data_IF_635065699004
#
_entry.id   IF_635065699004
#
_cell.length_a   1.000
_cell.length_b   1.000
_cell.length_c   1.000
_cell.angle_alpha   90.00
_cell.angle_beta   90.00
_cell.angle_gamma   90.00
#
_symmetry.space_group_name_H-M   'P 1'
#
loop_
_entity.id
_entity.type
_entity.pdbx_description
1 polymer ?
#
# COMPACT_ATOMS: atom_id res chain seq x y z
N UNK A 1 63.25 26.58 -63.08
CA UNK A 1 62.91 26.04 -62.15
C UNK A 1 62.34 26.15 -60.98
N UNK A 2 60.86 26.01 -60.28
CA UNK A 2 60.21 26.44 -60.21
C UNK A 2 59.92 26.85 -58.70
N UNK A 3 59.82 27.88 -57.99
CA UNK A 3 59.81 28.34 -56.48
C UNK A 3 59.07 27.60 -55.96
N UNK A 4 59.55 27.28 -54.89
CA UNK A 4 58.69 26.76 -54.12
C UNK A 4 58.11 27.85 -52.83
N UNK A 5 56.75 28.11 -52.42
CA UNK A 5 56.11 28.87 -51.80
C UNK A 5 55.78 28.15 -50.43
N UNK A 6 56.45 28.73 -49.25
CA UNK A 6 56.52 28.35 -48.31
C UNK A 6 55.23 28.60 -47.33
N UNK A 7 54.06 28.35 -47.20
CA UNK A 7 52.72 28.93 -46.58
C UNK A 7 52.96 28.64 -44.99
N UNK A 8 53.21 29.78 -44.38
CA UNK A 8 52.76 29.84 -42.68
C UNK A 8 51.43 29.41 -42.26
N UNK A 9 51.14 28.14 -42.07
CA UNK A 9 50.17 27.67 -41.44
C UNK A 9 50.02 28.14 -39.80
N UNK A 10 49.18 28.78 -39.49
CA UNK A 10 48.63 29.15 -38.16
C UNK A 10 47.73 28.05 -37.61
N UNK A 11 48.34 27.06 -36.50
CA UNK A 11 47.87 26.22 -35.57
C UNK A 11 47.02 26.43 -34.37
N UNK A 12 45.67 26.47 -34.70
CA UNK A 12 44.52 26.68 -33.65
C UNK A 12 45.23 25.52 -33.36
N UNK A 13 45.17 25.87 -31.69
CA UNK A 13 44.95 24.28 -30.37
C UNK A 13 44.09 24.19 -29.67
N UNK A 14 42.99 23.31 -30.39
CA UNK A 14 41.11 22.77 -29.97
C UNK A 14 41.89 22.03 -28.88
N UNK A 15 41.44 22.46 -27.40
CA UNK A 15 41.05 21.72 -26.33
C UNK A 15 40.18 20.83 -25.87
N UNK A 16 40.78 20.04 -26.13
CA UNK A 16 39.47 18.73 -26.17
C UNK A 16 39.48 18.37 -24.94
N UNK A 17 38.96 18.98 -24.11
CA UNK A 17 38.09 18.38 -22.67
C UNK A 17 37.78 17.22 -22.77
N UNK A 18 38.64 16.41 -22.36
CA UNK A 18 37.85 14.60 -22.37
C UNK A 18 37.10 14.58 -21.24
N UNK A 19 35.98 15.48 -20.97
CA UNK A 19 34.87 15.44 -19.37
C UNK A 19 35.05 13.91 -19.26
N UNK A 20 35.66 13.41 -17.98
CA UNK A 20 35.67 12.27 -17.73
C UNK A 20 34.22 12.25 -16.90
N UNK A 21 33.22 11.30 -17.67
CA UNK A 21 32.33 10.71 -17.38
C UNK A 21 32.61 9.48 -15.97
N UNK A 22 32.48 10.16 -14.32
CA UNK A 22 32.37 9.22 -13.74
C UNK A 22 30.64 8.66 -13.76
N UNK A 23 30.79 7.39 -14.37
CA UNK A 23 29.45 6.75 -14.30
C UNK A 23 29.61 6.24 -12.41
N UNK A 24 29.08 6.94 -11.86
CA UNK A 24 28.65 6.32 -10.24
C UNK A 24 27.68 5.35 -10.35
N UNK A 25 28.50 3.85 -10.70
CA UNK A 25 27.47 2.49 -10.28
C UNK A 25 26.77 2.39 -9.08
N UNK A 26 26.00 3.07 -8.36
CA UNK A 26 25.34 3.13 -7.67
C UNK A 26 25.37 1.60 -7.09
N UNK A 27 26.44 1.53 -6.30
CA UNK A 27 26.19 -0.17 -5.45
C UNK A 27 25.89 0.15 -3.92
N UNK A 28 24.34 0.67 -4.41
CA UNK A 28 23.76 0.10 -3.47
C UNK A 28 22.98 -1.51 -3.20
N UNK A 29 23.68 -2.18 -2.49
CA UNK A 29 23.94 -3.20 -2.27
C UNK A 29 23.03 -3.95 -1.49
N UNK A 30 21.37 -4.64 -2.25
CA UNK A 30 20.48 -5.00 -1.77
C UNK A 30 20.62 -5.53 -0.32
N UNK A 31 21.85 -5.97 0.34
CA UNK A 31 21.95 -6.58 1.22
C UNK A 31 21.81 -5.08 2.84
N UNK A 32 21.76 -3.67 2.50
CA UNK A 32 21.68 -2.81 2.75
C UNK A 32 20.67 -2.21 3.09
N UNK A 33 19.98 -2.39 2.10
CA UNK A 33 18.31 -2.02 2.02
C UNK A 33 17.30 -2.97 2.90
N UNK A 34 17.93 -4.17 3.50
CA UNK A 34 17.43 -4.76 4.33
C UNK A 34 17.96 -4.79 5.69
N UNK A 35 18.58 -3.56 6.29
CA UNK A 35 19.00 -3.41 7.58
C UNK A 35 18.32 -1.86 8.20
N UNK A 36 16.84 -1.88 7.67
CA UNK A 36 16.06 -0.48 8.02
C UNK A 36 14.91 -0.82 8.60
N UNK A 37 14.69 -2.13 8.81
CA UNK A 37 13.53 -3.58 8.99
C UNK A 37 13.84 -4.42 9.87
N UNK A 38 15.12 -4.25 10.34
CA UNK A 38 15.39 -5.69 11.51
C UNK A 38 14.44 -5.28 12.74
N UNK A 39 13.15 -6.50 12.72
CA UNK A 39 12.61 -6.70 14.32
C UNK A 39 13.27 -6.52 15.39
N UNK A 40 13.26 -5.39 16.51
CA UNK A 40 13.77 -5.45 17.26
C UNK A 40 14.12 -7.06 18.11
N UNK A 41 15.91 -7.39 18.06
CA UNK A 41 16.13 -8.60 18.47
C UNK A 41 15.70 -8.61 20.18
N UNK A 42 14.92 -7.91 20.54
CA UNK A 42 14.09 -7.97 21.73
C UNK A 42 12.86 -7.30 21.55
N UNK A 43 12.18 -7.74 21.59
CA UNK A 43 10.93 -6.58 22.08
C UNK A 43 11.20 -6.06 23.75
N UNK A 44 11.44 -5.28 23.87
CA UNK A 44 11.79 -4.64 25.33
C UNK A 44 9.98 -4.96 26.03
N UNK A 45 10.66 -5.99 26.86
CA UNK A 45 9.17 -6.20 27.82
C UNK A 45 8.74 -5.11 29.04
N UNK A 46 8.41 -4.19 28.18
CA UNK A 46 7.84 -3.28 28.69
C UNK A 46 6.64 -3.78 29.41
N UNK A 47 6.14 -3.51 30.47
CA UNK A 47 5.03 -3.58 31.48
C UNK A 47 3.84 -3.13 29.75
N UNK A 48 3.12 -4.15 29.57
CA UNK A 48 1.62 -4.05 28.97
C UNK A 48 1.19 -2.66 29.84
N UNK A 49 0.83 -1.63 29.18
CA UNK A 49 -0.02 -0.60 29.63
C UNK A 49 -1.15 -0.85 30.79
N UNK A 50 -1.11 -0.29 31.83
CA UNK A 50 -2.26 -0.87 32.42
C UNK A 50 -3.46 -1.00 32.52
N UNK A 51 -4.08 -0.39 31.48
CA UNK A 51 -5.39 0.61 30.77
C UNK A 51 -5.65 -0.30 29.82
N UNK A 52 -4.77 -1.61 28.81
CA UNK A 52 -5.26 -2.04 27.95
C UNK A 52 -4.98 -0.95 26.94
N UNK A 53 -4.53 -1.89 25.62
CA UNK A 53 -4.15 -0.52 24.16
C UNK A 53 -5.31 -1.31 23.06
N UNK A 54 -6.25 -0.63 22.63
CA UNK A 54 -7.15 -0.70 21.42
C UNK A 54 -8.58 -1.57 21.95
N UNK A 55 -8.45 -1.58 22.95
CA UNK A 55 -9.57 -1.92 24.29
C UNK A 55 -9.23 -3.57 24.38
N UNK A 56 -7.77 -4.22 24.19
CA UNK A 56 -7.77 -5.05 24.84
C UNK A 56 -6.94 -5.49 25.87
N UNK A 57 -6.98 -6.79 26.89
CA UNK A 57 -6.69 -6.23 28.25
C UNK A 57 -4.87 -7.02 28.51
N UNK A 58 -4.64 -7.45 29.42
CA UNK A 58 -3.48 -7.67 30.08
C UNK A 58 -3.24 -8.85 29.25
N UNK A 59 -3.83 -9.74 29.25
CA UNK A 59 -3.90 -11.45 28.40
C UNK A 59 -3.87 -11.26 26.80
N UNK A 60 -4.41 -10.26 26.52
CA UNK A 60 -4.57 -10.26 25.07
C UNK A 60 -3.56 -9.53 24.87
N UNK A 61 -2.51 -9.02 25.76
CA UNK A 61 -1.66 -8.09 25.34
C UNK A 61 -0.42 -8.69 25.40
N UNK A 62 -0.07 -9.87 26.14
CA UNK A 62 0.87 -10.75 26.60
C UNK A 62 0.53 -12.45 25.27
N UNK A 63 -0.18 -12.55 24.83
CA UNK A 63 -0.62 -12.97 23.22
C UNK A 63 -0.28 -12.73 22.45
N UNK A 64 -0.15 -10.95 21.83
CA UNK A 64 0.19 -9.83 20.80
C UNK A 64 1.45 -10.04 21.13
N UNK A 65 2.34 -10.13 22.42
CA UNK A 65 3.83 -9.72 22.42
C UNK A 65 4.36 -11.15 22.06
N UNK A 66 3.49 -12.16 22.51
CA UNK A 66 3.98 -13.71 22.11
C UNK A 66 4.35 -13.93 20.13
N UNK A 67 3.32 -13.24 20.05
CA UNK A 67 3.28 -13.40 18.79
C UNK A 67 4.03 -12.55 17.84
N UNK A 68 4.87 -11.51 18.24
CA UNK A 68 5.66 -10.13 17.62
C UNK A 68 6.66 -11.15 17.95
N UNK A 69 6.95 -11.87 19.41
CA UNK A 69 8.50 -12.35 19.73
C UNK A 69 8.48 -13.51 18.87
N UNK A 70 7.93 -14.81 18.07
CA UNK A 70 7.73 -15.79 17.38
C UNK A 70 8.18 -14.75 16.43
N UNK A 71 7.67 -13.76 15.17
CA UNK A 71 8.33 -13.30 13.99
C UNK A 71 9.55 -12.60 14.02
N UNK A 72 10.25 -11.69 15.28
CA UNK A 72 11.49 -11.56 15.70
C UNK A 72 12.45 -12.89 15.88
N UNK A 73 11.79 -13.42 16.41
CA UNK A 73 12.72 -15.03 16.79
C UNK A 73 13.05 -15.64 15.35
N UNK A 74 12.31 -15.20 14.55
CA UNK A 74 12.46 -16.03 12.62
C UNK A 74 13.34 -14.93 11.89
N UNK A 75 13.93 -13.56 12.62
CA UNK A 75 14.48 -13.01 11.54
C UNK A 75 13.03 -11.95 10.89
N UNK A 76 11.75 -11.88 10.98
CA UNK A 76 11.49 -11.23 10.08
C UNK A 76 11.02 -9.62 10.66
N UNK A 77 10.81 -9.06 9.89
CA UNK A 77 9.66 -7.70 9.80
C UNK A 77 8.92 -7.57 10.60
N UNK A 78 8.77 -6.20 10.66
CA UNK A 78 7.76 -5.53 11.88
C UNK A 78 6.10 -5.61 10.79
N UNK A 79 6.38 -5.52 9.64
CA UNK A 79 5.15 -5.65 8.74
C UNK A 79 5.07 -7.55 9.11
N UNK A 80 5.55 -8.58 9.22
CA UNK A 80 4.95 -9.79 9.80
C UNK A 80 4.19 -9.84 11.06
N UNK A 81 5.07 -9.04 12.19
CA UNK A 81 4.06 -8.75 13.66
C UNK A 81 2.86 -8.72 13.22
N UNK A 82 2.85 -7.60 12.55
CA UNK A 82 1.51 -6.57 12.21
C UNK A 82 0.77 -7.64 11.41
N UNK A 83 0.93 -8.47 10.49
CA UNK A 83 0.24 -9.72 10.02
C UNK A 83 -0.43 -10.24 10.62
N UNK A 84 0.36 -11.22 11.51
CA UNK A 84 0.51 -12.03 13.16
C UNK A 84 -0.69 -11.82 14.18
N UNK A 85 -0.44 -10.67 14.49
CA UNK A 85 -1.38 -9.82 15.37
C UNK A 85 -2.79 -9.27 14.87
N UNK A 86 -2.79 -8.91 13.44
CA UNK A 86 -4.48 -9.09 12.68
C UNK A 86 -4.92 -10.36 12.36
N UNK A 87 -3.81 -11.05 11.90
CA UNK A 87 -4.92 -12.57 12.15
C UNK A 87 -5.26 -13.21 13.45
N UNK A 88 -4.68 -12.96 14.48
CA UNK A 88 -4.79 -13.23 15.62
C UNK A 88 -5.72 -12.75 16.47
N UNK A 89 -6.20 -10.90 15.85
CA UNK A 89 -7.26 -10.55 16.43
C UNK A 89 -8.70 -11.21 15.55
N UNK A 90 -8.58 -11.79 14.54
CA UNK A 90 -9.38 -12.33 13.84
C UNK A 90 -10.26 -13.56 14.00
N UNK A 91 -9.22 -14.58 14.52
CA UNK A 91 -9.28 -15.64 14.91
C UNK A 91 -10.05 -15.84 16.01
N UNK A 92 -9.43 -15.40 16.88
CA UNK A 92 -9.64 -15.46 18.31
C UNK A 92 -9.75 -14.29 19.77
N UNK A 93 -9.55 -13.13 18.51
CA UNK A 93 -9.68 -12.02 19.53
C UNK A 93 -8.40 -12.10 20.62
N UNK A 94 -6.95 -12.59 19.88
CA UNK A 94 -5.92 -12.66 20.37
C UNK A 94 -6.19 -13.61 21.63
N UNK A 95 -7.19 -14.52 22.22
CA UNK A 95 -7.01 -15.54 22.64
C UNK A 95 -6.54 -16.98 22.32
N UNK A 96 -5.93 -17.65 23.55
CA UNK A 96 -5.90 -19.35 23.54
C UNK A 96 -7.30 -19.57 23.43
N UNK A 97 -7.64 -20.10 22.19
CA UNK A 97 -9.33 -20.84 22.77
C UNK A 97 -9.10 -22.66 22.50
N UNK A 98 -9.81 -23.15 23.20
CA UNK A 98 -9.95 -24.57 23.27
C UNK A 98 -10.65 -25.45 22.36
N UNK A 99 -11.44 -24.95 22.02
CA UNK A 99 -12.65 -24.68 20.87
C UNK A 99 -12.66 -24.31 19.33
N UNK A 100 -13.29 -24.75 18.43
CA UNK A 100 -13.30 -24.21 16.93
C UNK A 100 -14.75 -24.27 16.79
N UNK A 101 -15.39 -23.81 15.69
CA UNK A 101 -16.57 -23.93 15.24
C UNK A 101 -16.96 -24.51 14.45
N UNK A 102 -18.37 -24.62 13.71
CA UNK A 102 -19.10 -25.66 12.69
C UNK A 102 -18.25 -26.08 11.34
N UNK A 103 -17.02 -25.23 11.06
CA UNK A 103 -16.90 -25.41 9.31
C UNK A 103 -14.88 -25.85 10.31
N UNK A 104 -14.59 -25.60 11.59
CA UNK A 104 -13.56 -25.91 12.06
C UNK A 104 -13.34 -26.55 13.40
N UNK A 105 -14.23 -27.29 13.73
CA UNK A 105 -14.40 -28.06 15.39
C UNK A 105 -12.89 -28.75 16.15
N UNK A 106 -12.03 -29.12 15.07
CA UNK A 106 -10.65 -29.37 15.68
C UNK A 106 -9.70 -27.92 16.22
N UNK A 107 -10.57 -26.64 15.42
CA UNK A 107 -9.13 -25.69 15.19
C UNK A 107 -9.17 -25.15 16.91
N UNK A 108 -8.24 -24.90 17.13
CA UNK A 108 -7.45 -24.42 18.45
C UNK A 108 -6.42 -23.55 18.69
N UNK A 109 -6.13 -22.40 19.59
CA UNK A 109 -5.55 -21.45 20.31
C UNK A 109 -5.74 -20.66 19.51
N UNK A 110 -4.64 -19.04 19.19
CA UNK A 110 -4.69 -17.94 18.52
C UNK A 110 -4.98 -17.95 17.39
N UNK A 111 -4.42 -18.68 16.82
CA UNK A 111 -4.94 -18.72 15.07
C UNK A 111 -5.85 -19.44 14.46
N UNK A 112 -6.66 -20.33 15.71
CA UNK A 112 -8.13 -21.50 14.74
C UNK A 112 -7.29 -22.34 14.11
N UNK A 113 -6.01 -22.99 14.40
CA UNK A 113 -5.66 -24.08 13.41
C UNK A 113 -5.79 -25.22 13.80
N UNK A 114 -6.41 -25.95 12.30
CA UNK A 114 -6.88 -26.92 12.51
C UNK A 114 -5.97 -28.44 13.08
N UNK A 115 -6.46 -29.49 13.41
CA UNK A 115 -5.37 -30.77 13.43
C UNK A 115 -5.01 -31.83 12.10
N UNK A 116 -4.70 -30.84 11.37
CA UNK A 116 -4.24 -31.70 9.78
C UNK A 116 -3.11 -31.74 9.57
N UNK A 117 -2.37 -32.00 10.79
CA UNK A 117 -0.66 -32.26 10.48
C UNK A 117 0.11 -31.24 10.27
N UNK A 118 -0.65 -30.29 9.25
CA UNK A 118 0.33 -28.93 8.90
C UNK A 118 0.72 -27.56 9.64
N UNK A 119 0.20 -27.72 11.40
CA UNK A 119 0.44 -26.49 12.26
C UNK A 119 0.80 -27.23 13.22
N UNK A 120 1.11 -28.62 13.69
CA UNK A 120 2.09 -29.06 15.40
C UNK A 120 0.90 -30.06 15.40
N UNK A 121 1.89 -30.22 17.04
CA UNK A 121 0.47 -31.19 17.74
C UNK A 121 -0.89 -30.37 17.94
N UNK A 122 -1.31 -30.88 19.51
CA UNK A 122 -2.24 -30.22 20.39
C UNK A 122 -1.58 -28.81 21.29
N UNK A 123 -0.70 -29.11 21.79
CA UNK A 123 0.04 -28.71 22.74
C UNK A 123 0.98 -27.54 22.08
N UNK A 124 1.43 -27.53 20.84
CA UNK A 124 2.20 -26.46 19.95
C UNK A 124 0.81 -25.99 19.48
N UNK A 125 -0.05 -25.81 18.71
CA UNK A 125 -1.54 -24.65 18.39
C UNK A 125 -2.09 -23.93 20.11
N UNK A 126 -1.64 -24.63 20.84
CA UNK A 126 -2.29 -24.35 22.16
C UNK A 126 -1.40 -22.90 22.90
N UNK A 127 -0.41 -23.43 22.70
CA UNK A 127 1.22 -22.36 22.79
C UNK A 127 1.23 -21.24 21.79
N UNK A 128 0.94 -20.12 22.68
CA UNK A 128 1.13 -18.72 21.84
C UNK A 128 2.29 -18.44 21.20
N UNK A 129 3.41 -18.77 21.94
CA UNK A 129 4.79 -18.53 20.62
C UNK A 129 4.47 -19.22 19.27
N UNK A 130 4.16 -20.94 19.58
CA UNK A 130 4.42 -21.82 19.16
C UNK A 130 3.79 -22.00 17.52
N UNK A 131 2.33 -21.52 17.42
CA UNK A 131 1.39 -21.60 17.07
C UNK A 131 1.56 -20.36 16.66
N UNK A 132 2.00 -18.97 16.97
CA UNK A 132 2.14 -18.25 15.95
C UNK A 132 3.52 -18.28 15.12
N UNK A 133 4.40 -19.24 15.59
CA UNK A 133 5.81 -19.24 14.46
C UNK A 133 5.16 -20.25 13.73
N UNK A 134 4.44 -21.43 13.73
CA UNK A 134 3.69 -22.10 12.98
C UNK A 134 3.00 -21.99 11.81
N UNK A 135 2.40 -20.41 12.44
CA UNK A 135 1.62 -19.39 10.92
C UNK A 135 2.40 -18.48 10.40
N UNK A 136 3.77 -17.90 10.94
CA UNK A 136 4.72 -17.58 10.46
C UNK A 136 5.23 -18.25 9.10
N UNK A 137 5.42 -19.49 9.65
CA UNK A 137 6.07 -20.54 8.48
C UNK A 137 5.32 -20.93 7.29
N UNK A 138 4.01 -20.42 7.83
CA UNK A 138 2.96 -20.98 6.53
C UNK A 138 2.68 -19.82 6.04
N UNK A 139 3.03 -17.96 6.89
CA UNK A 139 2.87 -17.04 5.61
C UNK A 139 3.99 -16.70 4.99
N UNK A 140 5.45 -17.49 5.02
CA UNK A 140 6.66 -17.46 4.37
C UNK A 140 6.49 -18.31 2.74
N UNK A 141 5.49 -19.47 3.10
CA UNK A 141 5.31 -20.56 1.90
C UNK A 141 4.19 -19.44 1.05
N UNK A 142 3.76 -18.50 1.23
CA UNK A 142 2.89 -17.32 0.36
C UNK A 142 3.85 -16.91 -0.47
N UNK A 143 4.06 -17.11 -2.01
CA UNK A 143 4.43 -16.01 -2.84
C UNK A 143 4.08 -14.65 -2.77
N UNK A 144 5.31 -13.86 -2.33
CA UNK A 144 5.15 -12.40 -2.50
C UNK A 144 4.33 -12.12 -1.56
N UNK A 145 4.64 -12.94 0.02
CA UNK A 145 3.61 -12.58 0.84
C UNK A 145 3.82 -10.94 1.48
N UNK A 146 5.16 -10.07 1.45
CA UNK A 146 5.34 -9.09 1.92
C UNK A 146 5.00 -7.96 1.57
N UNK A 147 4.66 -8.42 -0.06
CA UNK A 147 4.18 -7.18 -1.31
C UNK A 147 2.68 -7.76 -1.14
N UNK A 148 2.48 -8.40 -0.46
CA UNK A 148 0.63 -8.60 -0.45
C UNK A 148 -0.14 -7.60 0.50
N UNK A 149 -1.69 -6.72 0.00
CA UNK A 149 -2.30 -6.39 1.30
C UNK A 149 -2.51 -7.65 2.23
N UNK A 150 -1.89 -7.33 3.55
CA UNK A 150 -1.72 -8.36 4.85
C UNK A 150 -3.41 -9.16 5.25
N UNK A 151 -4.73 -8.62 4.76
CA UNK A 151 -5.50 -9.81 4.71
C UNK A 151 -5.65 -10.45 3.53
N UNK A 152 -5.43 -10.28 2.55
CA UNK A 152 -4.50 -11.38 1.83
C UNK A 152 -3.42 -12.35 1.89
N UNK A 153 -2.36 -12.13 1.88
CA UNK A 153 -1.53 -12.45 2.92
C UNK A 153 -2.36 -13.49 4.12
N UNK A 154 -3.02 -13.23 5.22
CA UNK A 154 -3.24 -13.86 6.05
C UNK A 154 -4.44 -14.90 5.22
N UNK A 155 -5.38 -14.10 4.43
CA UNK A 155 -5.74 -15.37 3.07
C UNK A 155 -5.81 -16.52 2.99
N UNK A 156 -4.34 -16.31 2.52
CA UNK A 156 -3.26 -17.46 2.19
C UNK A 156 -2.78 -18.06 2.94
N UNK A 157 -2.56 -17.65 3.38
CA UNK A 157 -1.70 -18.64 4.83
C UNK A 157 -2.70 -19.30 5.68
N UNK A 158 -3.89 -18.93 5.72
CA UNK A 158 -4.84 -19.24 6.56
C UNK A 158 -5.88 -20.76 5.89
N UNK A 159 -5.92 -20.34 4.48
CA UNK A 159 -7.21 -20.64 3.25
C UNK A 159 -8.34 -20.06 3.96
N UNK A 160 -8.70 -19.31 4.67
CA UNK A 160 -10.24 -18.79 5.24
C UNK A 160 -11.61 -18.60 3.70
N UNK A 161 -12.32 -18.67 3.61
CA UNK A 161 -13.60 -18.23 2.58
C UNK A 161 -13.19 -16.75 2.17
N UNK A 162 -13.26 -16.06 2.93
CA UNK A 162 -13.24 -14.55 2.40
C UNK A 162 -11.86 -13.84 2.43
N UNK A 163 -11.33 -13.65 1.11
CA UNK A 163 -9.85 -12.90 0.93
C UNK A 163 -10.35 -11.14 2.02
N UNK A 164 -10.99 -10.72 2.75
CA UNK A 164 -11.46 -9.41 2.92
C UNK A 164 -11.35 -10.16 4.71
N UNK A 165 -11.87 -10.93 4.99
CA UNK A 165 -12.05 -10.74 6.39
C UNK A 165 -11.02 -10.44 7.49
N UNK A 166 -9.93 -10.34 7.14
CA UNK A 166 -9.26 -9.72 8.19
C UNK A 166 -9.25 -8.31 8.17
N UNK A 167 -9.32 -7.57 7.00
CA UNK A 167 -9.13 -5.88 6.74
C UNK A 167 -9.93 -5.08 8.04
N UNK A 168 -10.76 -5.52 8.91
CA UNK A 168 -11.39 -4.96 9.51
C UNK A 168 -10.21 -4.76 11.04
N UNK A 169 -9.73 -5.98 11.31
CA UNK A 169 -8.76 -5.70 12.58
C UNK A 169 -6.89 -5.38 12.37
N UNK A 170 -7.19 -4.11 11.10
CA UNK A 170 -6.08 -3.94 10.54
C UNK A 170 -5.16 -2.55 11.40
N UNK A 171 -6.06 -1.63 12.00
CA UNK A 171 -6.15 -0.57 12.33
C UNK A 171 -6.05 -1.10 14.22
N UNK A 172 -6.71 -1.71 14.46
CA UNK A 172 -6.44 -2.39 16.10
C UNK A 172 -4.83 -3.29 16.42
N UNK A 173 -4.66 -3.72 15.34
CA UNK A 173 -3.05 -4.80 15.23
C UNK A 173 -2.25 -3.63 15.12
N UNK A 174 -2.09 -2.53 14.14
CA UNK A 174 -1.22 -1.62 14.39
C UNK A 174 -1.20 -0.80 15.54
N UNK A 175 -2.03 -0.54 16.28
CA UNK A 175 -2.18 0.20 17.51
C UNK A 175 -1.51 -1.02 18.67
N UNK A 176 -1.78 -2.00 18.35
CA UNK A 176 -1.46 -3.24 19.36
C UNK A 176 0.32 -3.52 19.36
N UNK A 177 0.64 -3.09 17.75
CA UNK A 177 2.38 -3.21 17.55
C UNK A 177 3.10 -2.23 17.67
N UNK A 178 2.10 -0.62 17.38
CA UNK A 178 3.05 0.22 17.76
C UNK A 178 3.39 0.45 19.57
N UNK A 179 2.42 -0.08 20.49
CA UNK A 179 2.53 -0.01 21.77
C UNK A 179 3.26 -1.20 21.90
N UNK A 180 3.32 -2.22 22.05
CA UNK A 180 4.36 -3.16 22.11
C UNK A 180 5.95 -2.99 21.28
N UNK A 181 6.20 -2.37 20.45
CA UNK A 181 7.25 -2.55 19.49
C UNK A 181 7.86 -0.92 19.62
N UNK A 182 7.48 -0.03 20.36
CA UNK A 182 8.08 0.92 20.82
C UNK A 182 8.75 1.71 19.35
N UNK A 183 9.85 2.70 19.53
CA UNK A 183 9.86 3.31 18.44
C UNK A 183 10.54 2.27 17.30
N UNK A 184 11.28 1.28 17.21
CA UNK A 184 11.13 0.47 15.89
C UNK A 184 10.27 -0.03 15.65
N UNK A 185 8.69 0.49 16.14
CA UNK A 185 7.02 0.10 15.77
C UNK A 185 6.49 1.94 15.28
N UNK A 186 7.47 2.18 15.69
CA UNK A 186 6.37 4.13 15.49
C UNK A 186 5.78 4.44 14.34
N UNK A 187 6.96 4.25 12.69
CA UNK A 187 6.60 4.40 11.68
C UNK A 187 5.82 3.50 10.97
N UNK A 188 5.23 2.10 12.01
CA UNK A 188 4.46 1.11 11.39
C UNK A 188 3.04 1.81 10.83
N UNK A 189 2.61 1.74 9.46
CA UNK A 189 1.48 2.28 8.77
C UNK A 189 0.23 1.06 8.90
N UNK A 190 -1.27 1.12 8.68
CA UNK A 190 -1.76 -0.01 8.66
C UNK A 190 -1.83 -0.50 7.11
N UNK A 191 -1.11 -0.10 6.32
CA UNK A 191 -0.59 -0.92 4.81
C UNK A 191 0.12 -1.84 5.25
N UNK A 192 0.77 -2.59 6.37
CA UNK A 192 1.59 -3.39 6.72
C UNK A 192 2.58 -3.99 6.26
N UNK A 193 3.15 -2.90 5.43
CA UNK A 193 4.67 -2.79 4.58
C UNK A 193 5.48 -2.02 6.00
N UNK A 194 6.47 -2.75 6.25
CA UNK A 194 7.43 -1.59 6.84
C UNK A 194 7.58 -0.53 6.11
N UNK A 195 8.10 0.24 6.61
CA UNK A 195 8.55 1.60 5.64
C UNK A 195 9.72 1.48 5.45
N UNK A 196 10.04 1.09 3.79
CA UNK A 196 10.93 1.26 3.04
C UNK A 196 10.57 2.99 3.04
N UNK A 197 11.37 3.49 3.05
CA UNK A 197 11.45 5.34 3.08
C UNK A 197 10.25 5.75 2.45
N UNK A 198 9.40 6.08 2.95
CA UNK A 198 8.16 6.90 2.17
C UNK A 198 8.89 8.54 2.52
N UNK A 199 8.69 8.89 1.33
CA UNK A 199 9.18 10.14 0.80
C UNK A 199 10.31 9.66 -0.43
N UNK A 200 10.22 8.43 -1.28
CA UNK A 200 10.73 8.83 -2.35
C UNK A 200 10.67 9.88 -3.45
N UNK A 201 11.72 9.78 -3.97
CA UNK A 201 11.14 10.58 -5.50
C UNK A 201 11.05 9.47 -6.44
N UNK A 202 10.23 9.51 -7.08
CA UNK A 202 9.90 8.24 -7.99
C UNK A 202 9.80 8.41 -9.16
N UNK A 203 11.07 8.10 -10.00
CA UNK A 203 11.07 9.13 -11.41
C UNK A 203 11.44 10.57 -11.50
N UNK A 204 12.05 11.45 -12.63
CA UNK A 204 11.89 12.55 -12.74
C UNK A 204 11.17 13.60 -13.18
N UNK A 205 11.22 14.51 -11.78
CA UNK A 205 9.74 15.40 -11.59
C UNK A 205 10.13 16.61 -12.93
N UNK A 206 8.90 16.56 -13.64
CA UNK A 206 9.20 17.57 -14.51
C UNK A 206 8.36 18.15 -14.69
N UNK A 207 7.34 18.58 -14.06
CA UNK A 207 6.19 19.13 -14.04
C UNK A 207 5.25 18.82 -15.26
N UNK A 208 5.57 17.62 -15.88
CA UNK A 208 4.60 17.21 -16.92
C UNK A 208 2.84 17.07 -16.54
N UNK A 209 1.88 16.47 -17.26
CA UNK A 209 0.99 16.19 -17.18
C UNK A 209 0.71 15.15 -18.08
N UNK A 210 0.24 13.31 -17.83
CA UNK A 210 0.09 12.64 -19.03
C UNK A 210 -1.64 11.88 -18.71
N UNK A 211 -1.76 11.16 -19.72
CA UNK A 211 -3.31 10.35 -19.55
C UNK A 211 -2.88 9.70 -18.88
N UNK A 212 -3.89 9.57 -17.35
CA UNK A 212 -3.90 8.56 -16.42
C UNK A 212 -4.22 7.44 -16.06
N UNK A 213 -4.85 6.99 -17.52
CA UNK A 213 -5.10 5.61 -18.57
C UNK A 213 -4.66 5.95 -20.11
N UNK A 214 -3.51 5.33 -20.42
CA UNK A 214 -3.13 6.11 -21.89
C UNK A 214 -3.98 5.31 -22.87
N UNK A 215 -4.54 3.68 -22.47
CA UNK A 215 -5.67 3.23 -23.49
C UNK A 215 -7.05 3.53 -23.32
N UNK A 216 -7.61 4.05 -22.30
CA UNK A 216 -9.29 4.34 -21.79
C UNK A 216 -9.42 5.17 -22.65
N UNK A 217 -10.73 5.21 -22.72
CA UNK A 217 -12.04 5.89 -23.29
C UNK A 217 -12.64 6.51 -22.08
N UNK A 218 -12.94 8.14 -21.89
CA UNK A 218 -14.25 8.34 -21.12
C UNK A 218 -15.41 7.80 -20.79
N UNK A 219 -15.68 7.02 -20.25
CA UNK A 219 -17.06 6.74 -20.16
C UNK A 219 -18.25 7.60 -19.22
N UNK A 220 -17.81 8.32 -18.44
CA UNK A 220 -18.43 9.26 -18.05
C UNK A 220 -18.10 10.17 -17.47
N UNK A 221 -18.75 11.67 -17.43
CA UNK A 221 -18.27 12.93 -17.14
C UNK A 221 -18.70 13.31 -15.79
N UNK A 222 -18.03 14.63 -15.31
CA UNK A 222 -18.56 15.46 -14.29
C UNK A 222 -19.86 15.45 -14.05
N UNK A 223 -20.52 15.81 -13.19
CA UNK A 223 -21.74 16.63 -12.95
C UNK A 223 -23.25 15.60 -12.28
N UNK A 224 -24.35 16.02 -13.01
CA UNK A 224 -25.67 15.51 -12.27
C UNK A 224 -25.77 14.55 -13.42
N UNK A 225 -26.52 13.62 -13.26
CA UNK A 225 -26.56 12.30 -13.97
C UNK A 225 -27.55 11.37 -12.99
N UNK A 226 -28.64 10.25 -13.49
CA UNK A 226 -29.17 9.09 -12.63
C UNK A 226 -28.22 8.26 -12.04
N UNK A 227 -28.13 7.93 -10.97
CA UNK A 227 -27.24 7.02 -10.63
C UNK A 227 -27.21 5.15 -11.17
N UNK A 228 -26.05 5.01 -11.87
CA UNK A 228 -26.56 3.75 -12.09
C UNK A 228 -26.91 2.58 -11.84
N UNK A 229 -28.13 1.77 -11.79
CA UNK A 229 -28.71 0.52 -11.27
C UNK A 229 -27.70 -0.43 -10.23
N UNK A 230 -28.15 -0.59 -9.28
CA UNK A 230 -27.30 -0.82 -7.93
C UNK A 230 -26.22 -0.27 -7.06
N UNK A 231 -26.36 1.37 -8.01
CA UNK A 231 -25.36 2.19 -6.86
C UNK A 231 -25.89 2.67 -5.53
N UNK A 232 -24.64 2.22 -4.40
CA UNK A 232 -25.36 3.09 -2.93
C UNK A 232 -25.16 4.13 -3.01
N UNK A 233 -26.37 4.68 -2.23
CA UNK A 233 -26.22 6.22 -1.73
C UNK A 233 -27.86 6.68 -2.78
N UNK A 234 -28.62 5.85 -4.20
CA UNK A 234 -29.67 5.71 -4.16
C UNK A 234 -29.76 7.15 -4.92
N UNK A 235 -30.79 8.02 -5.18
CA UNK A 235 -30.99 9.26 -4.99
C UNK A 235 -30.32 10.88 -4.63
N UNK A 236 -29.67 10.56 -3.90
CA UNK A 236 -28.34 10.76 -3.41
C UNK A 236 -26.95 10.63 -4.16
N UNK A 237 -26.62 9.72 -5.00
CA UNK A 237 -25.41 9.36 -5.88
C UNK A 237 -26.00 10.09 -7.41
N UNK A 238 -27.16 10.52 -7.58
CA UNK A 238 -27.17 11.64 -8.82
C UNK A 238 -26.39 12.40 -9.14
N UNK A 239 -25.50 12.83 -8.70
CA UNK A 239 -23.95 13.64 -8.82
C UNK A 239 -22.94 12.71 -9.05
N UNK A 240 -21.95 12.74 -10.30
CA UNK A 240 -21.42 12.34 -10.41
C UNK A 240 -19.96 13.19 -9.52
N UNK A 241 -18.87 13.05 -9.03
CA UNK A 241 -18.04 14.02 -8.18
C UNK A 241 -16.95 13.75 -9.42
N UNK A 242 -16.46 12.86 -10.23
CA UNK A 242 -15.30 12.69 -10.85
C UNK A 242 -15.66 12.45 -12.18
N UNK A 243 -14.71 11.74 -12.79
CA UNK A 243 -14.85 11.69 -14.38
C UNK A 243 -14.34 10.09 -14.32
N UNK A 244 -14.92 9.25 -15.19
CA UNK A 244 -14.64 7.95 -15.35
C UNK A 244 -13.44 7.66 -16.70
N UNK A 245 -12.83 7.09 -16.84
CA UNK A 245 -12.06 5.76 -17.50
C UNK A 245 -12.23 4.35 -17.98
N UNK A 246 -12.64 3.79 -18.67
CA UNK A 246 -12.51 2.69 -18.83
C UNK A 246 -11.09 2.25 -20.20
N UNK A 247 -10.47 1.42 -19.69
CA UNK A 247 -9.90 0.57 -20.93
C UNK A 247 -10.45 -0.81 -21.42
N UNK A 248 -11.03 -0.68 -23.06
CA UNK A 248 -11.44 -2.01 -23.30
C UNK A 248 -10.33 -3.18 -23.69
N UNK A 249 -11.56 -4.64 -23.22
CA UNK A 249 -11.11 -5.75 -23.69
C UNK A 249 -9.64 -6.02 -22.57
N UNK A 250 -9.47 -5.33 -21.24
CA UNK A 250 -7.96 -5.80 -21.00
C UNK A 250 -8.03 -4.43 -19.46
N UNK A 251 -7.32 -4.72 -18.55
CA UNK A 251 -7.15 -3.97 -17.72
C UNK A 251 -6.14 -3.23 -18.18
N UNK A 252 -6.03 -1.15 -17.96
CA UNK A 252 -4.80 -1.07 -18.10
C UNK A 252 -4.36 -0.69 -16.71
N UNK A 253 -3.14 -0.18 -17.07
CA UNK A 253 -2.16 0.43 -16.17
C UNK A 253 -2.60 1.97 -15.61
N UNK A 254 -3.09 2.60 -14.45
CA UNK A 254 -3.02 3.77 -13.67
C UNK A 254 -1.60 4.29 -13.84
N UNK A 255 -1.99 5.55 -14.44
CA UNK A 255 -0.52 6.47 -14.09
C UNK A 255 -0.32 7.75 -13.25
N UNK A 256 0.16 7.90 -12.34
CA UNK A 256 0.54 9.40 -12.09
C UNK A 256 0.18 10.63 -13.29
N UNK A 257 -0.98 11.52 -13.14
CA UNK A 257 -0.99 12.17 -14.20
C UNK A 257 -0.18 13.29 -14.33
N UNK A 258 0.21 13.98 -12.73
CA UNK A 258 1.40 14.98 -13.30
C UNK A 258 2.36 14.48 -11.69
N UNK A 259 3.37 15.10 -11.91
CA UNK A 259 3.66 14.94 -10.16
C UNK A 259 2.99 15.44 -8.98
N UNK A 260 2.98 14.96 -8.02
CA UNK A 260 2.16 14.74 -7.25
C UNK A 260 2.85 13.92 -5.83
N UNK A 261 2.59 14.61 -4.81
CA UNK A 261 2.66 13.99 -3.66
C UNK A 261 1.61 13.23 -3.24
N UNK A 262 2.13 11.48 -2.81
CA UNK A 262 0.96 10.61 -2.17
C UNK A 262 0.55 11.07 -0.88
N UNK A 263 -0.54 11.72 -0.63
CA UNK A 263 -1.42 11.92 0.77
C UNK A 263 -2.13 10.62 1.39
N UNK A 264 -2.90 10.12 0.59
CA UNK A 264 -3.67 9.12 0.75
C UNK A 264 -3.63 7.42 0.47
N UNK A 265 -3.45 6.66 0.55
CA UNK A 265 -3.45 5.21 0.35
C UNK A 265 -4.94 4.50 0.62
N UNK A 266 -5.53 4.22 0.41
CA UNK A 266 -6.91 3.39 0.64
C UNK A 266 -6.78 1.84 -0.36
N UNK A 267 -6.96 1.28 0.35
CA UNK A 267 -6.78 -0.38 0.05
C UNK A 267 -8.36 -0.97 0.67
N UNK A 268 -9.27 -1.38 -0.20
CA UNK A 268 -10.79 -1.51 -0.34
C UNK A 268 -11.43 -0.65 1.07
N UNK A 269 -11.16 0.68 0.78
CA UNK A 269 -12.19 1.85 1.80
C UNK A 269 -13.63 2.29 1.08
N UNK A 270 -14.77 1.99 1.87
CA UNK A 270 -15.64 2.16 1.90
C UNK A 270 -16.19 2.17 -0.05
N UNK A 271 -17.29 3.45 -0.05
CA UNK A 271 -17.28 3.37 -1.88
C UNK A 271 -16.39 3.75 -2.68
N UNK A 272 -15.14 4.58 -2.56
CA UNK A 272 -14.07 4.50 -3.56
C UNK A 272 -12.80 3.09 -3.74
N UNK A 273 -13.33 2.16 -2.68
CA UNK A 273 -12.53 1.08 -2.78
C UNK A 273 -11.23 0.88 -2.99
N UNK A 274 -10.15 0.45 -3.69
CA UNK A 274 -8.40 0.81 -3.78
C UNK A 274 -8.21 1.89 -4.48
N UNK A 275 -7.50 2.64 -4.16
CA UNK A 275 -7.07 3.82 -5.24
C UNK A 275 -6.00 4.96 -3.96
N UNK A 276 -5.80 5.83 -4.85
CA UNK A 276 -4.44 6.62 -4.55
C UNK A 276 -4.97 8.08 -4.23
N UNK A 277 -5.00 9.05 -3.67
CA UNK A 277 -5.01 10.30 -3.40
C UNK A 277 -3.42 11.18 -3.39
N UNK A 278 -3.06 11.83 -4.12
CA UNK A 278 -2.09 12.79 -4.35
C UNK A 278 -2.16 14.28 -4.54
N UNK A 279 -1.53 14.79 -4.00
CA UNK A 279 -1.44 16.18 -4.06
C UNK A 279 -0.08 17.03 -5.25
N UNK A 280 -0.76 18.13 -5.91
CA UNK A 280 -0.06 18.79 -6.75
C UNK A 280 1.07 19.36 -5.94
N UNK A 281 2.28 19.39 -6.83
CA UNK A 281 3.67 19.60 -5.76
C UNK A 281 3.57 21.77 -5.78
N UNK A 282 2.63 22.00 -6.53
CA UNK A 282 2.27 23.34 -6.35
C UNK A 282 1.23 23.84 -5.34
N UNK A 283 1.00 22.49 -4.75
CA UNK A 283 -0.44 23.00 -4.05
C UNK A 283 -1.88 22.77 -3.95
N UNK A 284 -1.72 23.46 -5.54
CA UNK A 284 -3.20 24.18 -5.78
C UNK A 284 -4.24 22.87 -6.48
N UNK A 285 -3.52 21.34 -6.45
CA UNK A 285 -5.22 20.50 -6.93
C UNK A 285 -4.94 19.16 -6.29
N UNK A 286 -5.92 18.80 -5.32
CA UNK A 286 -5.34 16.98 -4.95
C UNK A 286 -6.44 16.40 -5.99
N UNK A 287 -5.59 15.21 -5.89
CA UNK A 287 -6.24 14.32 -6.79
C UNK A 287 -6.62 13.16 -6.33
N UNK A 288 -7.96 12.33 -6.57
CA UNK A 288 -8.17 11.04 -6.15
C UNK A 288 -7.98 10.42 -6.81
N UNK A 289 -7.81 9.07 -7.45
CA UNK A 289 -7.94 7.89 -8.62
C UNK A 289 -7.99 6.44 -8.07
N UNK A 290 -9.08 6.02 -7.91
CA UNK A 290 -9.62 5.19 -7.32
C UNK A 290 -10.50 3.86 -8.25
N UNK A 291 -10.97 2.92 -7.06
CA UNK A 291 -11.44 1.60 -8.12
C UNK A 291 -10.63 0.88 -8.54
N UNK A 292 -9.47 1.23 -8.08
CA UNK A 292 -7.75 -0.32 -9.00
C UNK A 292 -8.08 -1.46 -8.17
N UNK A 293 -7.62 -2.15 -8.79
CA UNK A 293 -7.53 -3.94 -8.36
C UNK A 293 -7.35 -3.66 -6.80
N UNK A 294 -7.22 -4.82 -6.30
CA UNK A 294 -6.73 -4.95 -4.77
C UNK A 294 -5.42 -5.48 -4.66
N UNK A 295 -4.95 -5.00 -3.90
CA UNK A 295 -3.73 -5.59 -3.92
C UNK A 295 -2.60 -5.00 -5.50
N UNK A 296 -2.76 -3.85 -6.07
CA UNK A 296 -2.31 -3.66 -7.68
C UNK A 296 -1.45 -2.17 -7.14
N UNK A 297 -1.56 -1.88 -6.30
CA UNK A 297 -1.27 -0.20 -6.11
C UNK A 297 0.68 -0.54 -5.54
N UNK A 298 1.05 0.22 -6.63
CA UNK A 298 2.63 0.23 -6.66
C UNK A 298 3.16 1.42 -5.75
N UNK A 299 2.47 2.12 -5.02
CA UNK A 299 3.44 3.47 -4.35
C UNK A 299 2.86 3.71 -2.98
N UNK A 300 3.41 4.36 -1.62
CA UNK A 300 2.61 4.70 -0.84
C UNK A 300 2.60 6.21 -0.40
N UNK A 301 1.91 6.10 0.72
CA UNK A 301 1.13 7.47 1.26
C UNK A 301 3.23 7.92 1.73
N UNK A 302 3.38 9.12 1.39
CA UNK A 302 4.37 10.02 1.43
C UNK A 302 5.32 10.16 0.49
N UNK A 303 4.89 9.71 -0.77
CA UNK A 303 5.61 9.31 -1.71
C UNK A 303 6.07 10.91 -2.36
N UNK A 304 6.71 11.18 -3.22
CA UNK A 304 7.24 12.08 -4.17
C UNK A 304 6.66 11.19 -5.83
N UNK A 305 6.09 11.23 -6.77
CA UNK A 305 5.99 10.47 -8.00
C UNK A 305 5.81 11.84 -8.86
N UNK A 306 6.60 11.11 -10.15
CA UNK A 306 6.79 11.78 -11.15
C UNK A 306 5.33 11.75 -12.01
N UNK A 307 4.96 12.30 -13.20
CA UNK A 307 4.12 11.76 -13.78
C UNK A 307 4.16 10.96 -14.97
N UNK A 308 3.39 10.08 -14.95
CA UNK A 308 3.78 8.72 -15.85
C UNK A 308 3.63 7.40 -14.64
N UNK A 309 4.51 7.63 -13.35
CA UNK A 309 4.89 6.81 -12.49
C UNK A 309 3.53 5.82 -12.37
N UNK A 310 3.72 4.15 -12.80
CA UNK A 310 2.64 3.63 -12.42
C UNK A 310 2.09 3.33 -11.02
N UNK A 311 1.00 3.73 -10.53
CA UNK A 311 0.09 3.63 -9.27
C UNK A 311 -0.48 2.38 -9.27
N UNK A 312 -0.68 1.88 -10.21
CA UNK A 312 -2.16 0.71 -9.99
C UNK A 312 -2.51 0.18 -11.13
N UNK A 313 -3.13 -1.15 -10.90
CA UNK A 313 -4.08 -1.55 -12.03
C UNK A 313 -5.55 -1.14 -12.26
N UNK A 314 -6.20 -0.84 -13.18
CA UNK A 314 -7.56 -0.51 -13.21
C UNK A 314 -8.27 -2.19 -12.91
N UNK A 315 -9.07 -1.49 -12.08
CA UNK A 315 -9.82 -2.26 -11.13
C UNK A 315 -11.47 -2.10 -11.19
N UNK A 316 -11.92 -2.85 -10.47
CA UNK A 316 -14.05 -2.50 -9.96
C UNK A 316 -13.73 -2.88 -8.61
N UNK A 317 -13.60 -2.36 -7.78
CA UNK A 317 -13.34 -2.14 -6.37
C UNK A 317 -14.16 -1.07 -5.50
N UNK A 318 -14.66 -1.23 -4.67
CA UNK A 318 -15.65 -0.04 -4.06
C UNK A 318 -17.37 0.22 -4.47
N UNK A 319 -17.51 1.18 -4.81
CA UNK A 319 -19.62 1.04 -5.48
C UNK A 319 -19.26 1.19 -6.74
N UNK A 320 -19.18 0.09 -7.47
CA UNK A 320 -19.05 0.55 -8.78
C UNK A 320 -20.13 -0.27 -9.76
N UNK A 321 -20.01 0.02 -10.65
CA UNK A 321 -20.71 -1.17 -11.57
C UNK A 321 -19.96 -1.93 -12.55
N UNK A 322 -18.41 -1.44 -12.64
CA UNK A 322 -17.56 -2.36 -13.94
C UNK A 322 -16.50 -1.83 -13.82
N UNK A 323 -15.63 -2.64 -14.55
CA UNK A 323 -14.22 -1.89 -14.32
C UNK A 323 -13.59 -0.73 -15.31
N UNK A 324 -13.64 0.62 -14.27
CA UNK A 324 -12.80 1.68 -14.45
C UNK A 324 -12.20 2.39 -13.26
N UNK A 325 -11.78 3.40 -14.14
CA UNK A 325 -10.92 4.48 -13.62
C UNK A 325 -12.19 5.48 -13.05
N UNK A 326 -11.76 5.98 -11.37
CA UNK A 326 -12.52 7.13 -11.43
C UNK A 326 -11.60 8.25 -10.95
N UNK A 327 -11.83 9.24 -11.34
CA UNK A 327 -10.83 10.66 -11.09
C UNK A 327 -11.81 11.82 -10.37
N UNK A 328 -11.42 12.02 -9.47
CA UNK A 328 -12.08 12.94 -8.80
C UNK A 328 -10.91 14.63 -8.83
N UNK A 329 -11.14 15.69 -8.71
CA UNK A 329 -10.10 16.98 -8.66
C UNK A 329 -11.09 17.56 -7.56
N UNK A 330 -9.86 18.22 -6.64
CA UNK A 330 -9.97 19.13 -5.53
C UNK A 330 -9.17 20.34 -5.62
N UNK A 331 -9.88 21.65 -5.30
CA UNK A 331 -9.15 22.61 -5.21
C UNK A 331 -8.39 22.67 -3.69
N UNK A 332 -6.85 22.91 -3.84
CA UNK A 332 -5.92 22.59 -2.94
C UNK A 332 -5.43 21.38 -2.00
N UNK A 333 -5.22 21.82 -0.82
CA UNK A 333 -4.54 20.80 0.17
C UNK A 333 -6.33 20.34 0.34
N UNK A 334 -6.46 19.19 0.83
CA UNK A 334 -7.09 18.43 1.83
C UNK A 334 -6.96 18.45 3.13
N UNK A 335 -7.64 18.47 3.82
CA UNK A 335 -7.23 18.29 5.64
C UNK A 335 -6.98 16.90 5.34
N UNK A 336 -6.01 16.43 6.75
CA UNK A 336 -6.49 15.41 6.90
C UNK A 336 -6.93 14.71 8.89
N UNK A 337 -7.57 13.76 8.54
CA UNK A 337 -8.53 13.19 8.09
C UNK A 337 -8.81 13.96 6.48
N UNK A 338 -8.66 12.72 5.93
CA UNK A 338 -9.95 13.57 4.44
C UNK A 338 -11.34 13.93 4.87
N UNK A 339 -11.78 14.51 5.44
CA UNK A 339 -13.31 15.16 5.81
C UNK A 339 -13.48 15.89 4.06
N UNK A 340 -14.67 14.89 3.86
CA UNK A 340 -14.74 15.99 2.10
C UNK A 340 -15.72 17.40 2.70
N UNK A 341 -15.15 18.16 3.10
CA UNK A 341 -15.74 19.57 3.15
C UNK A 341 -15.54 20.14 2.03
N UNK A 342 -14.77 20.03 1.16
CA UNK A 342 -14.49 20.75 0.08
C UNK A 342 -15.11 20.01 -0.96
N UNK A 343 -15.72 20.91 -2.31
CA UNK A 343 -16.43 20.20 -3.29
C UNK A 343 -15.54 19.79 -4.47
N UNK A 344 -15.90 18.48 -4.62
CA UNK A 344 -14.79 18.06 -6.14
C UNK A 344 -15.69 19.17 -6.95
N UNK A 345 -14.40 19.64 -7.69
CA UNK A 345 -14.18 20.64 -9.24
C UNK A 345 -14.34 19.40 -10.27
N UNK A 346 -14.77 19.97 -11.18
CA UNK A 346 -14.65 19.20 -12.87
C UNK A 346 -13.08 19.71 -12.96
N UNK A 347 -12.83 17.92 -13.55
CA UNK A 347 -11.49 17.62 -14.13
C UNK A 347 -11.53 18.20 -15.57
N UNK A 348 -12.79 18.26 -16.68
CA UNK A 348 -12.91 18.29 -17.83
C UNK A 348 -11.99 19.40 -18.27
N UNK A 349 -12.09 20.61 -17.89
CA UNK A 349 -11.37 21.67 -17.96
C UNK A 349 -10.27 22.01 -17.84
N UNK A 350 -9.60 21.49 -16.90
CA UNK A 350 -8.20 21.30 -16.83
C UNK A 350 -7.56 20.34 -17.58
N UNK A 351 -8.31 18.96 -17.52
CA UNK A 351 -7.63 18.03 -18.25
C UNK A 351 -7.83 18.46 -19.63
N UNK A 352 -8.15 19.09 -20.64
CA UNK A 352 -8.43 20.25 -21.93
C UNK A 352 -7.16 20.98 -22.39
N UNK A 353 -7.25 21.55 -20.55
CA UNK A 353 -6.32 22.93 -20.51
C UNK A 353 -4.53 22.54 -20.71
N UNK A 354 -4.38 21.15 -20.08
CA UNK A 354 -3.21 19.86 -20.16
C UNK A 354 -3.22 19.51 -21.50
N UNK A 355 -3.86 19.52 -22.53
CA UNK A 355 -3.94 18.61 -23.68
C UNK A 355 -4.36 16.75 -23.39
N UNK A 356 -4.59 16.62 -22.33
CA UNK A 356 -4.54 15.32 -21.56
C UNK A 356 -6.48 14.71 -22.85
N UNK A 357 -7.54 15.45 -22.75
CA UNK A 357 -8.32 15.10 -23.60
C UNK A 357 -8.66 15.59 -24.29
#
# INVERSE_FOLDING_TARGET
MIARKVITGTSIVALLTVGLVTVVLDDSDPAQAASSCAAPAGVAAGPAPAGGVAGFDGEQMKNAAAIMKAASDLGLPVAAQLIGVQASIGESTLRVIDFGDGAGPDSRGLFQQRANGAWGSYEDRMDPHISATNFFKALQRVEGWDTLEPTIAIHRAQRNADPNHYTQFRAKATEIVKALGGEAAALVDPSGVCPGEGNQIVGDLAGKWVKALPDAVMTSGYGPRPAPPGTAGGVLANFHYGIDFSTPGQAGTILAITDMKIVKIRNLEGMFGTGVTGQTLDGKLTIGMYHMEAGSLKVKEGDTVAAGTPLGTEGATGNVSGRHLHMEFYAGALPNPMIPINATIDPTPILKEKGIL
#
